data_IF_146710928534
#
_entry.id   IF_146710928534
#
_cell.length_a   1.000
_cell.length_b   1.000
_cell.length_c   1.000
_cell.angle_alpha   90.00
_cell.angle_beta   90.00
_cell.angle_gamma   90.00
#
_symmetry.space_group_name_H-M   'P 1'
#
loop_
_entity.id
_entity.type
_entity.pdbx_description
1 polymer ?
#
# COMPACT_ATOMS: atom_id res chain seq x y z
N UNK A 1 15.93 1.97 34.85
CA UNK A 1 17.46 2.17 34.53
C UNK A 1 17.76 2.54 33.14
N UNK A 2 18.10 3.31 32.90
CA UNK A 2 18.60 3.98 31.27
C UNK A 2 19.29 3.02 30.89
N UNK A 3 18.83 2.72 29.19
CA UNK A 3 19.77 2.21 28.18
C UNK A 3 20.79 3.07 27.70
N UNK A 4 21.98 3.54 28.63
CA UNK A 4 22.57 4.42 28.50
C UNK A 4 23.50 4.13 26.88
N UNK A 5 23.61 3.33 26.33
CA UNK A 5 24.08 2.88 25.32
C UNK A 5 24.07 3.64 23.89
N UNK A 6 22.56 4.12 23.81
CA UNK A 6 21.88 4.51 22.47
C UNK A 6 21.66 5.74 22.77
N UNK A 7 22.23 6.74 23.47
CA UNK A 7 22.36 8.45 23.84
C UNK A 7 23.35 8.81 22.96
N UNK A 8 24.46 8.31 22.13
CA UNK A 8 25.62 8.67 21.48
C UNK A 8 25.28 9.29 19.94
N UNK A 9 24.17 8.93 19.85
CA UNK A 9 24.12 8.96 17.69
C UNK A 9 22.55 9.92 18.17
N UNK A 10 22.84 11.45 17.46
CA UNK A 10 21.68 12.15 17.72
C UNK A 10 20.91 11.94 16.51
N UNK A 11 19.57 11.34 17.03
CA UNK A 11 18.18 10.60 16.13
C UNK A 11 16.95 11.26 16.56
N UNK A 12 16.44 11.36 15.35
CA UNK A 12 14.71 11.88 15.83
C UNK A 12 14.04 10.29 16.17
N UNK A 13 14.60 9.53 15.38
CA UNK A 13 14.14 8.22 15.13
C UNK A 13 15.09 7.13 15.33
N UNK A 14 14.68 5.77 15.83
CA UNK A 14 15.21 4.63 15.30
C UNK A 14 13.80 3.50 15.24
N UNK A 15 15.06 2.94 13.83
CA UNK A 15 14.35 2.25 13.68
C UNK A 15 15.33 0.77 14.08
N UNK A 16 14.25 -0.30 14.62
CA UNK A 16 14.99 -1.94 14.79
C UNK A 16 14.64 -3.16 14.01
N UNK A 17 15.35 -3.43 13.49
CA UNK A 17 15.10 -4.55 12.87
C UNK A 17 15.67 -5.93 13.27
N UNK A 18 14.71 -7.07 13.81
CA UNK A 18 15.28 -8.20 14.36
C UNK A 18 14.67 -9.49 13.49
N UNK A 19 16.25 -10.16 13.54
CA UNK A 19 15.49 -12.06 13.45
C UNK A 19 16.23 -12.65 14.01
N UNK A 20 15.45 -13.54 13.86
CA UNK A 20 15.72 -14.85 14.64
C UNK A 20 16.20 -16.20 13.80
N UNK A 21 17.17 -16.63 13.85
CA UNK A 21 18.35 -17.63 12.60
C UNK A 21 18.30 -18.92 14.03
N UNK A 22 17.86 -20.07 13.63
CA UNK A 22 17.94 -20.87 14.61
C UNK A 22 19.39 -21.70 14.28
N UNK A 23 20.18 -21.78 16.16
CA UNK A 23 21.64 -21.58 15.75
C UNK A 23 22.88 -20.81 15.72
N UNK A 24 22.26 -19.91 15.85
CA UNK A 24 22.98 -18.79 15.64
C UNK A 24 22.17 -16.84 16.67
N UNK A 25 21.10 -17.19 17.11
CA UNK A 25 20.20 -16.49 18.05
C UNK A 25 19.69 -15.03 16.99
N UNK A 26 19.59 -14.30 17.71
CA UNK A 26 18.93 -13.12 17.72
C UNK A 26 20.00 -12.56 17.12
N UNK A 27 19.97 -11.49 15.64
CA UNK A 27 20.29 -10.24 14.69
C UNK A 27 19.73 -9.29 15.14
N UNK A 28 19.96 -7.96 15.39
CA UNK A 28 19.23 -7.05 15.77
C UNK A 28 20.17 -5.99 15.04
N UNK A 29 19.22 -4.93 13.66
CA UNK A 29 20.24 -3.93 13.51
C UNK A 29 19.73 -2.82 13.84
N UNK A 30 20.35 -1.64 14.26
CA UNK A 30 19.46 -0.32 14.66
C UNK A 30 19.57 0.36 13.15
N UNK A 31 18.96 1.48 12.87
CA UNK A 31 18.86 2.42 11.67
C UNK A 31 18.84 3.49 12.68
N UNK A 32 19.39 4.29 13.15
CA UNK A 32 19.32 6.00 13.93
C UNK A 32 19.14 6.98 12.53
N UNK A 33 18.16 7.80 12.51
CA UNK A 33 17.19 8.36 11.51
C UNK A 33 17.22 9.81 12.34
N UNK A 34 18.00 11.18 11.60
CA UNK A 34 18.20 12.38 11.71
C UNK A 34 17.92 12.87 10.46
N UNK A 35 16.80 13.90 10.26
CA UNK A 35 16.29 14.79 9.70
C UNK A 35 15.80 13.98 7.98
N UNK A 36 15.46 12.92 8.31
CA UNK A 36 14.95 11.76 7.06
C UNK A 36 15.93 11.27 6.81
N UNK A 37 17.52 10.91 7.08
CA UNK A 37 18.24 10.34 6.67
C UNK A 37 18.69 9.31 7.65
N UNK A 38 19.85 8.13 7.10
CA UNK A 38 20.13 7.35 8.25
C UNK A 38 21.13 7.92 8.79
N UNK A 39 21.24 8.28 10.47
CA UNK A 39 22.58 8.72 10.70
C UNK A 39 23.28 7.95 11.13
N UNK A 40 22.77 6.57 11.97
CA UNK A 40 23.89 5.81 11.87
C UNK A 40 22.97 4.08 11.99
N UNK A 41 24.53 3.31 11.44
CA UNK A 41 23.61 1.81 11.92
C UNK A 41 24.84 1.16 12.66
N UNK A 42 23.81 0.97 13.71
CA UNK A 42 24.59 -1.16 14.80
C UNK A 42 23.85 -1.70 14.45
N UNK A 43 24.88 -2.93 14.41
CA UNK A 43 24.07 -4.00 14.48
C UNK A 43 24.67 -5.24 15.97
N UNK A 44 23.82 -5.70 16.43
CA UNK A 44 23.90 -6.94 17.22
C UNK A 44 23.82 -8.45 17.14
N UNK A 45 24.29 -9.24 17.30
CA UNK A 45 24.44 -10.54 16.86
C UNK A 45 24.38 -11.19 18.31
N UNK A 46 23.39 -11.58 19.03
CA UNK A 46 22.86 -12.42 20.65
C UNK A 46 22.83 -14.08 20.41
N UNK A 47 24.06 -14.04 20.92
CA UNK A 47 24.07 -15.73 20.94
C UNK A 47 22.89 -16.09 22.30
N UNK A 48 22.99 -15.21 23.02
CA UNK A 48 22.15 -15.36 24.08
C UNK A 48 21.77 -13.94 25.32
N UNK A 49 21.28 -14.22 26.30
CA UNK A 49 20.58 -12.69 27.00
C UNK A 49 21.36 -12.16 27.79
N UNK A 50 22.47 -12.97 27.73
CA UNK A 50 23.92 -12.66 28.52
C UNK A 50 24.98 -11.98 27.96
N UNK A 51 25.11 -12.08 26.34
CA UNK A 51 25.88 -11.79 25.49
C UNK A 51 25.40 -9.79 25.31
N UNK A 52 24.00 -9.89 25.60
CA UNK A 52 23.28 -8.16 25.57
C UNK A 52 24.32 -7.35 26.47
N UNK A 53 24.74 -7.74 27.64
CA UNK A 53 25.02 -6.87 28.63
C UNK A 53 26.44 -6.38 27.81
N UNK A 54 27.31 -7.38 27.37
CA UNK A 54 28.57 -7.73 26.89
C UNK A 54 28.94 -6.75 25.44
N UNK A 55 27.52 -7.06 24.16
CA UNK A 55 27.97 -6.04 23.10
C UNK A 55 27.46 -4.97 23.54
N UNK A 56 26.81 -4.08 24.52
CA UNK A 56 26.39 -3.27 24.77
C UNK A 56 27.64 -2.39 24.85
N UNK A 57 28.86 -2.72 25.33
CA UNK A 57 30.26 -1.88 25.39
C UNK A 57 30.91 -2.18 24.15
N UNK A 58 30.50 -2.43 22.88
CA UNK A 58 31.46 -2.20 22.13
C UNK A 58 30.75 -1.79 20.50
N UNK A 59 30.98 -0.30 21.01
CA UNK A 59 30.62 0.51 20.32
C UNK A 59 31.00 0.81 18.72
N UNK A 60 31.01 0.32 17.70
CA UNK A 60 31.76 0.69 16.65
C UNK A 60 31.86 2.39 16.21
N UNK A 61 33.28 2.99 16.49
CA UNK A 61 33.07 4.15 16.44
C UNK A 61 32.57 4.46 14.86
N UNK A 62 31.29 5.30 14.14
CA UNK A 62 31.55 5.94 12.92
C UNK A 62 32.42 7.19 12.89
N UNK A 63 32.52 7.76 11.82
CA UNK A 63 33.50 8.83 11.05
C UNK A 63 32.68 9.30 11.92
N UNK A 64 33.50 10.58 12.38
CA UNK A 64 32.92 11.65 13.25
C UNK A 64 33.60 12.90 12.75
N UNK A 65 33.08 14.17 12.50
CA UNK A 65 33.52 15.66 11.78
C UNK A 65 34.20 16.05 13.65
N UNK A 66 34.79 17.23 13.18
CA UNK A 66 35.36 18.06 13.72
C UNK A 66 34.90 18.24 15.44
N UNK A 67 33.19 18.63 15.15
CA UNK A 67 32.82 19.11 16.24
C UNK A 67 31.93 17.89 16.70
N UNK A 68 31.87 16.74 16.41
CA UNK A 68 31.81 15.04 17.02
C UNK A 68 30.36 14.76 16.67
N UNK A 69 29.93 15.27 15.43
CA UNK A 69 28.57 15.16 14.64
C UNK A 69 29.29 13.78 13.64
N UNK A 70 28.55 13.18 13.45
CA UNK A 70 28.43 11.74 12.07
C UNK A 70 29.43 12.55 11.14
N UNK A 71 30.17 12.29 10.39
CA UNK A 71 31.06 12.34 8.97
C UNK A 71 30.49 11.54 7.96
N UNK A 72 29.42 12.48 7.21
CA UNK A 72 28.97 11.95 6.19
C UNK A 72 29.32 11.80 4.86
N UNK A 73 30.72 12.56 4.44
CA UNK A 73 31.71 13.70 3.55
C UNK A 73 31.84 11.91 2.58
N UNK A 74 31.66 10.84 3.16
CA UNK A 74 31.92 9.78 2.23
C UNK A 74 31.12 9.21 1.53
N UNK A 75 30.07 9.60 1.75
CA UNK A 75 28.65 9.01 1.53
C UNK A 75 28.11 9.24 -0.31
N UNK A 76 28.60 9.95 -0.15
CA UNK A 76 28.69 10.60 -1.80
C UNK A 76 28.71 9.55 -3.38
N UNK A 77 29.48 8.51 -3.11
CA UNK A 77 30.14 7.62 -3.95
C UNK A 77 29.57 6.23 -3.46
N UNK A 78 28.60 5.91 -2.78
CA UNK A 78 27.18 4.75 -2.76
C UNK A 78 26.63 4.72 -4.20
N UNK A 79 26.54 3.80 -5.03
CA UNK A 79 25.10 4.45 -5.74
C UNK A 79 23.95 4.00 -4.87
N UNK A 80 22.94 5.07 -5.31
CA UNK A 80 21.99 5.12 -4.78
C UNK A 80 21.17 3.92 -5.92
N UNK A 81 20.69 2.61 -5.28
CA UNK A 81 19.95 1.63 -5.76
C UNK A 81 18.28 2.29 -5.83
N UNK A 82 17.94 2.65 -6.64
CA UNK A 82 16.72 3.29 -6.94
C UNK A 82 15.69 2.18 -6.03
N UNK A 83 15.12 2.64 -4.92
CA UNK A 83 14.66 2.38 -3.50
C UNK A 83 13.16 1.53 -4.57
N UNK A 84 12.90 0.45 -4.16
CA UNK A 84 11.58 -0.58 -4.72
C UNK A 84 10.41 0.21 -4.37
N UNK A 85 9.28 -0.03 -5.50
CA UNK A 85 7.97 0.10 -4.98
C UNK A 85 7.38 0.04 -3.69
N UNK A 86 7.44 -1.26 -3.02
CA UNK A 86 7.28 -1.43 -1.65
C UNK A 86 8.04 -0.75 -0.46
N UNK A 87 9.34 -0.47 -0.54
CA UNK A 87 9.69 1.00 0.19
C UNK A 87 9.42 2.26 -0.34
N UNK A 88 9.10 2.07 -1.52
CA UNK A 88 8.35 3.74 -1.73
C UNK A 88 7.14 4.16 -1.04
N UNK A 89 6.04 2.94 -1.00
CA UNK A 89 4.42 2.75 -0.77
C UNK A 89 4.90 2.90 0.59
N UNK A 90 5.79 2.20 1.74
CA UNK A 90 6.37 1.67 2.89
C UNK A 90 6.58 3.93 3.62
N UNK A 91 7.77 4.07 3.11
CA UNK A 91 7.97 5.70 3.29
C UNK A 91 7.12 7.07 3.20
N UNK A 92 6.12 6.53 1.87
CA UNK A 92 5.61 7.76 1.53
C UNK A 92 4.27 7.46 2.84
N UNK A 93 3.58 6.64 2.80
CA UNK A 93 2.16 6.45 3.85
C UNK A 93 3.08 6.61 5.05
N UNK A 94 4.13 6.20 5.75
CA UNK A 94 4.57 6.41 6.91
C UNK A 94 4.55 7.82 7.18
N UNK A 95 5.26 8.98 6.06
CA UNK A 95 5.28 9.89 6.20
C UNK A 95 3.70 11.03 6.21
N UNK A 96 3.06 10.38 5.45
CA UNK A 96 1.65 10.98 5.52
C UNK A 96 0.97 10.48 7.14
N UNK A 97 0.93 9.50 7.48
CA UNK A 97 -0.13 9.33 8.69
C UNK A 97 1.35 9.53 10.27
N UNK A 98 2.72 10.25 10.11
CA UNK A 98 2.84 10.18 11.63
C UNK A 98 3.79 11.98 11.05
N UNK A 99 3.80 12.43 10.11
CA UNK A 99 4.59 13.77 9.92
C UNK A 99 3.17 14.96 10.17
N UNK A 100 3.06 15.22 10.99
CA UNK A 100 2.11 16.63 10.84
C UNK A 100 2.16 17.81 10.21
N UNK A 101 3.94 18.20 10.01
CA UNK A 101 4.22 19.17 9.56
C UNK A 101 4.32 19.23 7.74
N UNK A 102 3.58 18.41 7.58
CA UNK A 102 3.58 18.20 5.80
C UNK A 102 3.14 19.74 5.02
N UNK A 103 3.24 19.98 4.39
CA UNK A 103 2.95 21.28 3.28
C UNK A 103 1.96 20.13 2.67
N UNK A 104 1.05 20.92 1.98
CA UNK A 104 0.17 20.63 1.25
C UNK A 104 0.97 19.57 -0.23
N UNK A 105 2.12 20.41 -0.79
CA UNK A 105 2.38 19.48 -1.84
C UNK A 105 3.11 18.70 -1.48
N UNK A 106 3.96 18.42 -0.49
CA UNK A 106 4.31 17.16 0.09
C UNK A 106 3.63 15.86 0.71
N UNK A 107 2.58 16.73 1.17
CA UNK A 107 0.79 15.64 1.25
C UNK A 107 0.55 14.91 0.00
N UNK A 108 0.32 15.53 -1.43
CA UNK A 108 0.18 15.50 -2.32
C UNK A 108 1.05 14.95 -3.03
N UNK A 109 2.54 15.12 -3.10
CA UNK A 109 3.43 13.82 -3.48
C UNK A 109 3.67 12.67 -2.69
N UNK A 110 3.76 12.48 -1.24
CA UNK A 110 3.64 11.31 -0.91
C UNK A 110 1.95 10.48 -1.59
N UNK A 111 1.29 11.02 -1.16
CA UNK A 111 0.08 10.13 -1.67
C UNK A 111 0.17 10.16 -3.51
N UNK A 112 0.46 10.48 -3.81
CA UNK A 112 0.70 9.85 -5.90
C UNK A 112 1.86 8.83 -5.30
N UNK A 113 2.90 9.02 -4.48
CA UNK A 113 4.13 7.82 -4.44
C UNK A 113 3.17 6.51 -3.77
N UNK A 114 2.63 6.45 -3.20
CA UNK A 114 1.55 5.44 -2.52
C UNK A 114 0.90 4.89 -3.53
N UNK A 115 0.01 5.59 -4.21
CA UNK A 115 -1.07 4.74 -5.59
C UNK A 115 -0.09 4.27 -6.78
N UNK A 116 0.69 5.18 -7.08
CA UNK A 116 1.22 5.05 -8.34
C UNK A 116 2.21 3.54 -7.89
N UNK A 117 2.68 3.06 -6.59
CA UNK A 117 3.40 2.21 -6.70
C UNK A 117 2.89 1.19 -6.27
N UNK A 118 1.61 1.00 -6.20
CA UNK A 118 0.72 0.05 -5.12
C UNK A 118 0.94 -1.43 -5.84
N UNK A 119 0.32 -1.00 -7.78
CA UNK A 119 0.48 -2.19 -8.52
C UNK A 119 1.99 -2.77 -8.28
N UNK A 120 3.06 -2.59 -8.37
CA UNK A 120 4.47 -3.19 -7.83
C UNK A 120 4.84 -3.65 -6.38
N UNK A 121 4.23 -3.17 -5.58
CA UNK A 121 4.55 -3.82 -4.43
C UNK A 121 4.17 -4.98 -3.66
N UNK A 122 5.11 -4.96 -3.09
CA UNK A 122 5.15 -6.92 -2.53
C UNK A 122 4.80 -6.60 -0.92
N UNK A 123 3.07 -7.26 -0.83
CA UNK A 123 2.18 -7.07 0.53
C UNK A 123 3.36 -7.84 1.96
N UNK A 124 3.72 -9.06 1.31
CA UNK A 124 4.08 -9.97 2.22
C UNK A 124 5.60 -8.33 3.24
N UNK A 125 6.69 -8.29 1.96
CA UNK A 125 7.71 -7.55 2.31
C UNK A 125 7.28 -5.93 2.77
N UNK A 126 6.08 -5.57 2.20
CA UNK A 126 5.59 -4.21 3.06
C UNK A 126 5.23 -4.52 4.35
N UNK A 127 4.19 -5.71 5.18
CA UNK A 127 4.10 -5.97 6.22
C UNK A 127 5.49 -6.16 7.04
N UNK A 128 6.36 -6.56 6.12
CA UNK A 128 7.64 -6.82 7.13
C UNK A 128 8.31 -5.76 7.72
N UNK A 129 8.42 -4.62 6.95
CA UNK A 129 8.43 -3.39 6.86
C UNK A 129 7.78 -2.50 8.24
N UNK A 130 6.65 -2.90 8.72
CA UNK A 130 5.96 -2.84 9.59
C UNK A 130 6.95 -3.23 11.05
N UNK A 131 7.56 -3.85 10.63
CA UNK A 131 8.81 -5.00 12.06
C UNK A 131 7.41 -6.12 12.75
N UNK A 132 7.38 -5.77 14.30
CA UNK A 132 6.61 -7.12 14.81
C UNK A 132 5.52 -7.55 14.68
N UNK A 133 4.34 -6.53 13.69
CA UNK A 133 2.88 -6.56 13.66
C UNK A 133 3.11 -6.48 12.17
N UNK A 134 3.36 -7.35 11.05
CA UNK A 134 3.61 -7.19 9.62
C UNK A 134 2.35 -7.15 9.40
N UNK A 135 1.01 -7.72 10.11
CA UNK A 135 -0.54 -8.42 9.74
C UNK A 135 -1.47 -6.23 10.15
N UNK A 136 -0.84 -5.94 11.08
CA UNK A 136 -0.93 -4.69 11.42
C UNK A 136 -1.15 -3.58 10.36
N UNK A 137 0.38 -3.69 10.19
CA UNK A 137 0.97 -2.67 9.01
C UNK A 137 -0.25 -3.13 7.65
N UNK A 138 -0.48 -4.29 7.45
CA UNK A 138 -0.99 -4.21 6.19
C UNK A 138 -2.22 -3.60 5.77
N UNK A 139 -2.94 -3.91 7.04
CA UNK A 139 -4.76 -3.31 7.50
C UNK A 139 -4.27 -1.73 7.60
N UNK A 140 -2.89 -1.67 8.24
CA UNK A 140 -3.32 0.47 8.91
C UNK A 140 -2.95 0.77 7.56
N UNK A 141 -2.54 0.25 6.34
CA UNK A 141 -2.32 0.78 4.32
C UNK A 141 -3.77 0.72 4.27
N UNK A 142 -4.37 -0.40 3.93
CA UNK A 142 -5.65 -0.35 3.52
C UNK A 142 -7.00 0.10 4.31
N UNK A 143 -7.33 0.31 5.81
CA UNK A 143 -7.81 1.36 6.32
C UNK A 143 -6.90 2.81 6.41
N UNK A 144 -5.88 3.69 5.91
CA UNK A 144 -5.94 4.63 5.32
C UNK A 144 -6.28 4.97 3.95
N UNK A 145 -5.83 3.62 2.89
CA UNK A 145 -6.12 3.66 1.38
C UNK A 145 -7.87 4.02 1.52
N UNK A 146 -8.67 3.05 2.56
CA UNK A 146 -10.18 3.43 2.00
C UNK A 146 -10.96 4.59 2.82
N UNK A 147 -9.95 5.04 3.32
CA UNK A 147 -10.64 6.61 4.25
C UNK A 147 -10.54 7.57 3.48
N UNK A 148 -10.27 7.66 2.32
CA UNK A 148 -9.65 8.65 0.95
C UNK A 148 -10.89 9.14 1.11
N UNK A 149 -11.37 10.75 1.12
CA UNK A 149 -12.26 11.62 0.62
C UNK A 149 -12.70 11.19 -0.72
N UNK A 150 -11.62 11.20 -1.63
CA UNK A 150 -11.59 11.51 -2.56
C UNK A 150 -10.71 10.49 -3.63
N UNK A 151 -11.13 9.87 -4.78
CA UNK A 151 -10.35 9.02 -5.68
C UNK A 151 -9.93 10.11 -6.94
N UNK A 152 -9.09 9.93 -7.68
CA UNK A 152 -9.05 10.48 -8.81
C UNK A 152 -9.31 9.15 -9.91
N UNK A 153 -9.31 9.42 -10.90
CA UNK A 153 -9.18 8.48 -11.77
C UNK A 153 -8.41 7.50 -12.05
N UNK A 154 -7.23 8.48 -11.93
CA UNK A 154 -5.69 7.22 -11.55
C UNK A 154 -5.88 6.77 -10.38
N UNK A 155 -5.83 7.20 -9.30
CA UNK A 155 -5.76 6.01 -8.04
C UNK A 155 -6.64 4.88 -8.00
N UNK A 156 -7.89 5.09 -9.08
CA UNK A 156 -9.10 4.11 -8.84
C UNK A 156 -8.05 2.93 -10.09
N UNK A 157 -7.35 3.59 -10.75
CA UNK A 157 -6.76 2.62 -11.64
C UNK A 157 -5.53 2.21 -11.19
N UNK A 158 -4.87 2.80 -10.16
CA UNK A 158 -4.07 2.11 -9.28
C UNK A 158 -4.48 0.68 -8.02
N UNK A 159 -5.51 1.10 -7.52
CA UNK A 159 -6.21 0.33 -6.94
C UNK A 159 -6.82 -0.41 -7.47
N UNK A 160 -7.33 -1.00 -8.76
CA UNK A 160 -7.75 -2.12 -9.71
C UNK A 160 -6.22 -2.72 -10.21
N UNK A 161 -4.93 -2.28 -10.62
CA UNK A 161 -4.08 -2.87 -11.15
C UNK A 161 -3.37 -2.98 -9.60
N UNK A 162 -2.99 -2.57 -8.40
CA UNK A 162 -2.94 -3.25 -7.49
C UNK A 162 -3.46 -4.65 -6.82
N UNK A 163 -4.61 -4.55 -6.94
CA UNK A 163 -5.40 -5.52 -6.30
C UNK A 163 -4.91 -6.88 -7.86
N UNK A 164 -4.71 -6.95 -9.00
CA UNK A 164 -4.56 -7.56 -9.95
C UNK A 164 -3.59 -8.57 -9.90
N UNK A 165 -1.95 -7.36 -9.50
CA UNK A 165 -1.03 -8.13 -9.74
C UNK A 165 -0.32 -8.84 -9.10
N UNK A 166 -1.43 -9.10 -7.54
CA UNK A 166 0.23 -9.25 -6.48
C UNK A 166 -0.94 -10.52 -5.37
N UNK A 167 -2.23 -11.26 -6.13
CA UNK A 167 -3.06 -12.00 -5.40
C UNK A 167 -3.03 -12.22 -3.91
N UNK A 168 -4.09 -11.14 -3.28
CA UNK A 168 -4.18 -10.98 -1.94
C UNK A 168 -5.21 -11.78 -1.62
N UNK A 169 -4.70 -12.35 -0.24
CA UNK A 169 -5.37 -13.65 -0.09
C UNK A 169 -6.06 -13.22 1.67
N UNK A 170 -6.89 -14.33 1.70
CA UNK A 170 -7.28 -14.22 3.39
C UNK A 170 -8.18 -12.97 4.03
N UNK A 171 -7.87 -12.52 5.01
CA UNK A 171 -8.54 -11.44 5.90
C UNK A 171 -7.92 -10.06 4.92
N UNK A 172 -6.83 -9.82 4.53
CA UNK A 172 -6.56 -8.50 3.64
C UNK A 172 -7.32 -8.77 1.95
N UNK A 173 -7.59 -9.81 1.29
CA UNK A 173 -8.59 -9.59 0.14
C UNK A 173 -9.73 -8.94 0.93
N UNK A 174 -10.50 -9.04 1.69
CA UNK A 174 -12.03 -8.70 2.27
C UNK A 174 -11.49 -6.94 2.30
N UNK A 175 -10.41 -6.49 3.08
CA UNK A 175 -10.00 -5.10 3.19
C UNK A 175 -9.99 -4.38 1.89
N UNK A 176 -9.38 -5.42 1.03
CA UNK A 176 -9.03 -4.54 -0.36
C UNK A 176 -10.06 -4.40 -1.21
N UNK A 177 -11.68 -5.37 -1.13
CA UNK A 177 -12.51 -5.57 -1.55
C UNK A 177 -13.18 -4.34 -1.12
N UNK A 178 -13.08 -3.82 0.34
CA UNK A 178 -13.88 -3.05 0.76
C UNK A 178 -13.20 -1.32 0.09
N UNK A 179 -12.41 -1.41 0.25
CA UNK A 179 -11.43 -0.46 -1.24
C UNK A 179 -11.95 -0.35 -2.49
N UNK A 180 -11.85 -1.45 -2.90
CA UNK A 180 -12.10 -1.11 -4.38
C UNK A 180 -13.71 -0.90 -4.25
N UNK A 181 -14.54 -1.39 -3.36
CA UNK A 181 -15.92 -0.88 -3.32
C UNK A 181 -16.26 0.66 -3.23
N UNK A 182 -14.97 1.65 -2.43
CA UNK A 182 -15.11 2.50 -1.90
C UNK A 182 -14.62 3.33 -3.39
N UNK A 183 -13.62 2.70 -4.03
CA UNK A 183 -13.11 3.57 -4.95
C UNK A 183 -14.50 3.44 -6.15
N UNK A 184 -15.39 2.17 -6.30
CA UNK A 184 -16.31 1.98 -7.35
C UNK A 184 -17.49 3.28 -6.83
N UNK A 185 -17.81 3.54 -5.94
CA UNK A 185 -18.96 4.23 -5.62
C UNK A 185 -18.68 6.06 -5.16
N UNK A 186 -17.39 5.79 -5.32
CA UNK A 186 -16.36 7.46 -5.74
C UNK A 186 -17.01 8.16 -6.94
N UNK A 187 -16.63 7.31 -7.91
CA UNK A 187 -16.66 7.52 -9.38
C UNK A 187 -16.70 6.25 -10.44
N UNK A 188 -18.24 5.64 -10.10
CA UNK A 188 -18.00 4.10 -10.72
C UNK A 188 -17.97 4.20 -12.69
N UNK A 189 -18.08 5.30 -12.85
CA UNK A 189 -17.27 6.11 -14.62
C UNK A 189 -15.78 5.97 -14.93
N UNK A 190 -15.13 6.08 -13.33
CA UNK A 190 -13.99 6.11 -13.67
C UNK A 190 -13.27 4.77 -13.49
N UNK A 191 -14.26 4.22 -12.33
CA UNK A 191 -13.87 2.58 -12.58
C UNK A 191 -14.48 1.69 -13.14
N UNK A 192 -15.22 1.95 -14.50
CA UNK A 192 -15.44 1.25 -15.68
C UNK A 192 -14.47 1.44 -16.50
N UNK A 193 -14.33 2.51 -16.76
CA UNK A 193 -12.52 3.12 -17.92
C UNK A 193 -11.44 2.69 -16.98
N UNK A 194 -11.03 2.49 -15.71
CA UNK A 194 -9.99 1.53 -14.99
C UNK A 194 -10.13 0.36 -15.48
N UNK A 195 -11.34 -0.61 -15.28
CA UNK A 195 -11.83 -1.60 -16.07
C UNK A 195 -10.46 -2.04 -17.39
N UNK A 196 -11.47 -0.62 -18.53
CA UNK A 196 -11.72 -1.32 -19.88
C UNK A 196 -9.71 -0.98 -20.04
N UNK A 197 -9.17 -0.12 -19.39
CA UNK A 197 -7.66 -0.17 -19.61
C UNK A 197 -6.88 -1.04 -18.81
N UNK A 198 -7.47 -1.97 -18.21
CA UNK A 198 -6.96 -2.95 -17.58
C UNK A 198 -6.61 -4.31 -18.77
N UNK A 199 -5.38 -4.24 -18.96
CA UNK A 199 -4.95 -5.44 -19.81
C UNK A 199 -4.78 -6.87 -19.16
N UNK A 200 -5.54 -6.91 -18.27
CA UNK A 200 -5.87 -8.56 -17.09
C UNK A 200 -6.45 -9.20 -17.94
N UNK A 201 -6.00 -10.64 -17.59
CA UNK A 201 -6.92 -11.61 -18.00
C UNK A 201 -8.24 -11.68 -17.74
N UNK A 202 -9.36 -12.30 -18.28
CA UNK A 202 -10.60 -12.11 -18.03
C UNK A 202 -11.23 -12.71 -16.34
N UNK A 203 -10.40 -13.36 -15.85
CA UNK A 203 -10.22 -13.69 -14.25
C UNK A 203 -10.09 -12.41 -13.61
N UNK A 204 -8.78 -11.73 -13.59
CA UNK A 204 -8.60 -10.80 -12.69
C UNK A 204 -9.43 -9.99 -13.23
N UNK A 205 -10.13 -9.37 -14.16
CA UNK A 205 -10.96 -8.11 -14.41
C UNK A 205 -12.28 -8.23 -13.70
N UNK A 206 -12.81 -10.04 -13.63
CA UNK A 206 -13.81 -10.28 -12.93
C UNK A 206 -13.88 -10.35 -11.49
N UNK A 207 -12.66 -10.60 -10.74
CA UNK A 207 -12.49 -10.31 -9.40
C UNK A 207 -12.48 -9.34 -9.14
N UNK A 208 -11.98 -8.14 -10.12
CA UNK A 208 -12.22 -6.65 -9.30
C UNK A 208 -13.89 -6.34 -9.25
N UNK A 209 -14.34 -6.65 -10.37
CA UNK A 209 -15.84 -6.26 -10.70
C UNK A 209 -16.39 -7.05 -9.35
N UNK A 210 -16.18 -8.62 -9.21
CA UNK A 210 -16.49 -8.93 -8.34
C UNK A 210 -16.39 -8.06 -6.54
N UNK A 211 -15.20 -8.12 -6.31
CA UNK A 211 -14.56 -7.04 -5.26
C UNK A 211 -15.19 -6.31 -4.93
N UNK A 212 -15.36 -4.95 -6.27
CA UNK A 212 -16.09 -3.55 -6.25
C UNK A 212 -17.35 -4.00 -5.40
N UNK A 213 -18.03 -4.91 -6.54
CA UNK A 213 -19.65 -4.99 -6.29
C UNK A 213 -20.17 -5.63 -4.97
N UNK A 214 -19.40 -6.86 -4.09
CA UNK A 214 -19.36 -7.50 -3.51
C UNK A 214 -19.90 -7.13 -1.60
N UNK A 215 -19.24 -6.19 -1.19
CA UNK A 215 -19.56 -5.42 -0.30
C UNK A 215 -21.06 -4.13 -0.85
N UNK A 216 -20.64 -3.86 -2.00
CA UNK A 216 -21.69 -2.82 -2.46
C UNK A 216 -23.14 -3.08 -1.94
N UNK A 217 -23.52 -4.50 -2.48
CA UNK A 217 -24.78 -4.89 -2.52
C UNK A 217 -25.19 -5.33 -0.84
N UNK A 218 -24.26 -5.57 -0.24
CA UNK A 218 -24.63 -6.23 1.20
C UNK A 218 -24.77 -4.56 2.19
N UNK A 219 -23.80 -3.58 1.92
CA UNK A 219 -23.64 -2.95 3.17
C UNK A 219 -24.04 -1.33 2.66
N UNK A 220 -24.12 -1.43 1.31
CA UNK A 220 -23.98 -0.15 0.52
C UNK A 220 -25.27 -0.01 -0.38
N UNK A 221 -26.48 -0.47 -0.12
CA UNK A 221 -27.46 -0.55 -1.51
C UNK A 221 -27.93 0.60 -2.22
N UNK A 222 -27.97 2.08 -1.68
CA UNK A 222 -27.96 2.98 -1.95
C UNK A 222 -27.15 3.78 -2.58
N UNK A 223 -25.55 3.49 -2.22
CA UNK A 223 -24.72 3.42 -3.47
C UNK A 223 -24.93 2.88 -4.40
N UNK A 224 -25.18 1.48 -4.30
CA UNK A 224 -25.37 0.51 -5.74
C UNK A 224 -26.48 1.07 -6.68
N UNK A 225 -27.00 1.99 -6.21
CA UNK A 225 -28.42 2.33 -7.12
C UNK A 225 -27.67 4.28 -7.81
N UNK A 226 -27.19 4.44 -6.99
CA UNK A 226 -26.32 5.88 -7.63
C UNK A 226 -25.52 5.26 -8.43
N UNK A 227 -24.97 4.46 -8.22
CA UNK A 227 -23.34 4.22 -9.21
C UNK A 227 -24.36 3.49 -10.33
N UNK A 228 -25.41 2.67 -10.59
CA UNK A 228 -26.46 2.25 -11.43
C UNK A 228 -26.57 3.53 -12.51
N UNK A 229 -27.43 4.38 -11.88
CA UNK A 229 -27.92 5.80 -11.88
C UNK A 229 -26.42 6.59 -13.35
N UNK A 230 -25.56 6.71 -12.61
CA UNK A 230 -24.41 7.56 -12.85
C UNK A 230 -23.54 6.86 -14.19
N UNK A 231 -23.99 5.48 -14.16
CA UNK A 231 -23.47 4.63 -15.01
C UNK A 231 -24.45 4.70 -16.66
N UNK A 232 -25.96 4.54 -16.42
CA UNK A 232 -26.79 4.75 -17.03
C UNK A 232 -27.05 6.15 -18.08
N UNK A 233 -26.21 7.26 -17.49
CA UNK A 233 -25.85 8.32 -17.77
C UNK A 233 -25.21 8.59 -18.49
N UNK A 234 -23.77 7.84 -18.52
CA UNK A 234 -22.75 7.92 -18.78
C UNK A 234 -23.02 7.22 -20.35
N UNK A 235 -23.20 6.55 -20.21
CA UNK A 235 -23.73 5.58 -21.33
C UNK A 235 -24.77 6.08 -22.23
N UNK A 236 -25.97 6.43 -21.58
CA UNK A 236 -27.08 7.35 -22.85
C UNK A 236 -25.93 8.94 -23.17
N UNK A 237 -25.45 9.48 -22.86
CA UNK A 237 -24.69 10.96 -22.95
C UNK A 237 -23.91 10.20 -24.04
N UNK A 238 -23.27 8.79 -24.03
CA UNK A 238 -22.09 8.44 -25.04
C UNK A 238 -21.21 9.31 -24.95
N UNK A 239 -20.67 9.34 -23.63
CA UNK A 239 -19.84 10.26 -22.79
C UNK A 239 -18.35 8.74 -22.88
N UNK A 240 -18.64 7.92 -23.17
CA UNK A 240 -17.47 6.78 -22.81
C UNK A 240 -17.27 6.34 -24.71
N UNK A 241 -16.12 5.35 -24.99
CA UNK A 241 -15.67 4.51 -25.96
C UNK A 241 -16.35 3.49 -25.96
N UNK A 242 -15.98 3.01 -27.01
CA UNK A 242 -17.47 1.36 -27.65
C UNK A 242 -16.97 0.75 -26.29
N UNK A 243 -15.34 0.42 -26.33
CA UNK A 243 -14.76 -0.69 -25.15
C UNK A 243 -15.28 -0.17 -23.68
N UNK A 244 -14.84 0.76 -23.43
CA UNK A 244 -15.52 1.83 -21.60
C UNK A 244 -17.03 1.28 -21.33
N UNK A 245 -17.83 1.66 -22.87
CA UNK A 245 -19.45 1.45 -22.63
C UNK A 245 -19.82 0.01 -22.43
N UNK A 246 -18.75 -1.10 -22.86
CA UNK A 246 -19.06 -2.44 -22.16
C UNK A 246 -18.49 -2.70 -21.26
N UNK A 247 -17.81 -1.87 -20.31
CA UNK A 247 -16.98 -2.72 -19.27
C UNK A 247 -18.01 -1.88 -18.33
N UNK A 248 -18.41 -0.78 -18.53
CA UNK A 248 -20.14 -0.14 -17.86
C UNK A 248 -20.97 -0.69 -17.56
N UNK A 249 -21.56 -1.32 -18.67
CA UNK A 249 -22.72 -1.49 -19.22
C UNK A 249 -22.38 -3.39 -18.13
N UNK A 250 -21.64 -4.21 -18.07
CA UNK A 250 -20.98 -5.22 -17.29
C UNK A 250 -21.08 -4.76 -16.11
N UNK A 251 -20.52 -3.85 -15.49
CA UNK A 251 -20.45 -3.14 -13.62
C UNK A 251 -21.75 -3.37 -13.74
N UNK A 252 -22.21 -2.09 -14.56
CA UNK A 252 -24.42 -1.87 -13.90
C UNK A 252 -24.61 -3.20 -13.86
N UNK A 253 -24.46 -4.27 -15.03
CA UNK A 253 -25.27 -5.42 -14.56
C UNK A 253 -25.23 -6.30 -13.41
N UNK A 254 -23.59 -6.07 -12.66
CA UNK A 254 -23.35 -6.52 -11.58
C UNK A 254 -24.22 -6.14 -10.62
N UNK A 255 -23.96 -4.60 -10.63
CA UNK A 255 -24.51 -3.80 -9.18
C UNK A 255 -26.05 -3.71 -9.44
N UNK A 256 -27.00 -3.90 -10.53
CA UNK A 256 -27.87 -3.80 -10.43
C UNK A 256 -28.97 -5.89 -10.07
N UNK A 257 -27.62 -6.75 -10.08
CA UNK A 257 -27.87 -8.08 -10.01
C UNK A 257 -27.06 -8.72 -8.76
N UNK A 258 -27.56 -8.25 -7.44
CA UNK A 258 -26.69 -8.82 -6.46
C UNK A 258 -26.67 -9.97 -6.41
N UNK A 259 -25.86 -10.56 -6.28
CA UNK A 259 -26.45 -11.99 -5.97
C UNK A 259 -25.93 -12.72 -4.90
N UNK A 260 -26.15 -13.24 -3.71
CA UNK A 260 -25.72 -13.63 -1.95
C UNK A 260 -24.76 -14.35 -2.89
N UNK A 261 -23.72 -13.75 -2.83
CA UNK A 261 -22.20 -13.85 -2.67
C UNK A 261 -21.54 -15.03 -4.26
N UNK A 262 -22.59 -15.40 -5.04
CA UNK A 262 -22.26 -16.22 -6.05
C UNK A 262 -22.52 -15.62 -7.20
N UNK A 263 -21.55 -15.28 -8.06
CA UNK A 263 -21.45 -14.69 -9.75
C UNK A 263 -21.07 -15.47 -10.46
N UNK A 264 -21.07 -16.91 -10.29
CA UNK A 264 -20.42 -17.59 -11.53
C UNK A 264 -21.05 -18.05 -12.63
N UNK A 265 -21.72 -17.68 -12.45
CA UNK A 265 -22.97 -17.78 -13.71
C UNK A 265 -23.39 -15.94 -14.27
N UNK A 266 -22.41 -15.35 -13.81
CA UNK A 266 -22.61 -14.06 -14.83
C UNK A 266 -21.46 -13.57 -16.00
N UNK A 267 -22.27 -13.13 -17.04
CA UNK A 267 -21.07 -12.79 -17.48
C UNK A 267 -19.59 -12.01 -17.13
N UNK A 268 -18.68 -12.19 -17.80
CA UNK A 268 -17.75 -12.12 -17.18
C UNK A 268 -16.77 -11.13 -17.91
N UNK A 269 -17.22 -11.37 -19.21
CA UNK A 269 -16.46 -9.97 -20.34
C UNK A 269 -18.16 -9.22 -20.78
N UNK A 270 -17.53 -8.19 -21.59
CA UNK A 270 -18.62 -7.34 -22.22
C UNK A 270 -19.66 -8.31 -23.29
N UNK A 271 -18.21 -8.86 -23.88
CA UNK A 271 -18.96 -9.71 -24.98
C UNK A 271 -20.09 -11.20 -24.63
N UNK A 272 -19.79 -11.38 -23.24
CA UNK A 272 -20.79 -12.47 -22.83
C UNK A 272 -22.08 -11.46 -22.38
N UNK A 273 -21.74 -10.30 -21.92
CA UNK A 273 -23.32 -10.00 -21.30
C UNK A 273 -24.36 -9.54 -22.65
N UNK A 274 -23.66 -9.48 -23.85
CA UNK A 274 -24.30 -9.41 -25.31
C UNK A 274 -25.14 -10.65 -25.86
N UNK A 275 -24.68 -11.97 -25.33
CA UNK A 275 -25.43 -13.09 -26.14
C UNK A 275 -26.39 -13.64 -24.97
#
# INVERSE_FOLDING_TARGET
KEADGYSLVPHDYLYIWSAFEEGRGYQTIYFFIKDGLVAGISMELMQDMGDFYAAANNTSTFPVDENGDPDFSHRQDLPQEPIDATRQVYIAWNQLVTNENLSAEERYAYRRDVFTNLPDMDWQEFGALGGIDSSGTIFALLDWLSQQEHYSSGDIYFIQRGYAAHGIDGAYAEDYCYLLSRALFSDPVAYAKALARSTADDEAVQTLIMGGTAYGADYYPADCETAVSALDAAINANALTAEETGWAKLLRYYLANPNDGYYADYPKTPAELEN
#
